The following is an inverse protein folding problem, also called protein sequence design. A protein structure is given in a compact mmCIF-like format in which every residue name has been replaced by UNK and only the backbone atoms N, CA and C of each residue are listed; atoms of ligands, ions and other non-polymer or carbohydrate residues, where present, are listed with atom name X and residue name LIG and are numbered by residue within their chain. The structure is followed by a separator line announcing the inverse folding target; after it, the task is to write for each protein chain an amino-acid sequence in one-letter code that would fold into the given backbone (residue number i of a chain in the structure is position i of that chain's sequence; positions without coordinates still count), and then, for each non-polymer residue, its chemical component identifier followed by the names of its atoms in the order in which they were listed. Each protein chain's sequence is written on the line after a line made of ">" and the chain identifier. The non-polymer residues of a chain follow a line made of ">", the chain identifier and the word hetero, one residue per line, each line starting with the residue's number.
data_IF_422294137937
#
_entry.id   IF_422294137937
#
_cell.length_a   1.000
_cell.length_b   1.000
_cell.length_c   1.000
_cell.angle_alpha   90.00
_cell.angle_beta   90.00
_cell.angle_gamma   90.00
#
_symmetry.space_group_name_H-M   'P 1'
#
loop_
_entity.id
_entity.type
_entity.pdbx_description
1 polymer ?
#
# COMPACT_ATOMS: atom_id res chain seq x y z
N UNK A 1 -10.29 16.41 4.86
CA UNK A 1 -10.30 15.61 6.18
C UNK A 1 -11.05 13.96 5.87
N UNK A 2 -12.56 14.17 5.35
CA UNK A 2 -13.26 13.26 4.46
C UNK A 2 -11.99 11.98 4.59
N UNK A 3 -11.19 12.24 3.17
CA UNK A 3 -10.43 11.39 2.43
C UNK A 3 -9.55 10.47 3.70
N UNK A 4 -8.64 11.06 4.33
CA UNK A 4 -8.12 10.65 5.59
C UNK A 4 -8.63 9.75 6.72
N UNK A 5 -9.85 9.69 6.79
CA UNK A 5 -11.13 8.93 7.55
C UNK A 5 -10.91 7.86 6.77
N UNK A 6 -11.90 8.06 5.61
CA UNK A 6 -12.07 7.31 4.79
C UNK A 6 -10.46 5.82 4.86
N UNK A 7 -9.22 6.47 4.45
CA UNK A 7 -7.95 5.99 4.68
C UNK A 7 -7.81 5.45 5.73
N UNK A 8 -7.81 6.04 6.82
CA UNK A 8 -7.97 4.84 8.30
C UNK A 8 -8.83 4.44 8.44
N UNK A 9 -10.21 3.94 8.37
CA UNK A 9 -10.79 3.10 7.98
C UNK A 9 -10.86 2.13 7.14
N UNK A 10 -9.82 2.16 5.98
CA UNK A 10 -10.10 1.09 5.17
C UNK A 10 -8.33 0.40 5.92
N UNK A 11 -7.54 1.12 6.26
CA UNK A 11 -6.36 0.72 6.44
C UNK A 11 -6.61 -0.31 7.94
N UNK A 12 -7.69 -0.12 9.13
CA UNK A 12 -7.77 -0.30 10.39
C UNK A 12 -8.56 -1.66 9.99
N UNK A 13 -9.76 -1.54 8.81
CA UNK A 13 -10.04 -2.79 8.51
C UNK A 13 -9.05 -3.69 7.58
N UNK A 14 -8.11 -3.21 7.32
CA UNK A 14 -7.12 -4.12 6.40
C UNK A 14 -6.65 -4.92 7.30
N UNK A 15 -5.68 -4.33 8.62
CA UNK A 15 -5.34 -4.95 9.70
C UNK A 15 -6.20 -6.07 10.31
N UNK A 16 -7.46 -5.67 10.52
CA UNK A 16 -7.98 -6.53 11.25
C UNK A 16 -8.88 -7.57 10.28
N UNK A 17 -8.65 -7.11 8.92
CA UNK A 17 -8.66 -8.98 8.12
C UNK A 17 -7.46 -10.06 8.21
N UNK A 18 -6.30 -9.09 7.78
CA UNK A 18 -5.50 -10.07 8.38
C UNK A 18 -5.06 -10.90 9.45
N UNK A 19 -5.29 -9.95 10.72
CA UNK A 19 -5.55 -10.73 12.26
C UNK A 19 -6.44 -11.89 12.57
N UNK A 20 -7.89 -11.16 12.20
CA UNK A 20 -8.75 -12.07 12.59
C UNK A 20 -9.79 -12.77 11.95
N UNK A 21 -9.75 -12.71 10.52
CA UNK A 21 -10.81 -13.23 10.37
C UNK A 21 -10.12 -15.09 9.63
N UNK A 22 -10.41 -15.86 9.15
CA UNK A 22 -9.87 -17.09 8.92
C UNK A 22 -9.19 -16.66 7.76
N UNK A 23 -8.17 -18.13 7.86
CA UNK A 23 -7.77 -18.14 6.61
C UNK A 23 -7.68 -19.52 5.54
N UNK A 24 -8.12 -18.88 4.16
CA UNK A 24 -8.22 -20.39 3.71
C UNK A 24 -6.87 -21.37 3.14
N UNK A 25 -6.92 -22.31 2.47
CA UNK A 25 -5.81 -23.37 2.15
C UNK A 25 -5.88 -22.67 0.95
N UNK A 26 -4.82 -21.78 0.08
CA UNK A 26 -4.40 -22.08 -1.06
C UNK A 26 -3.53 -22.66 -1.79
N UNK A 27 -2.70 -23.56 -0.92
CA UNK A 27 -1.69 -24.27 -1.21
C UNK A 27 -0.39 -23.32 -1.59
N UNK A 28 0.26 -23.50 -3.08
CA UNK A 28 1.14 -23.24 -3.59
C UNK A 28 0.58 -21.71 -4.16
N UNK A 29 -0.30 -21.42 -4.22
CA UNK A 29 -0.48 -19.88 -4.81
C UNK A 29 -0.65 -18.73 -3.94
N UNK A 30 -0.80 -19.31 -2.23
CA UNK A 30 -0.03 -18.06 -1.67
C UNK A 30 1.23 -17.84 -1.88
N UNK A 31 2.26 -18.62 -2.42
CA UNK A 31 3.53 -18.24 -2.87
C UNK A 31 4.03 -16.98 -3.91
N UNK A 32 2.88 -16.92 -4.11
CA UNK A 32 2.78 -15.25 -5.12
C UNK A 32 2.89 -14.00 -4.51
N UNK A 33 2.22 -14.37 -3.41
CA UNK A 33 2.58 -13.20 -2.41
C UNK A 33 3.81 -12.20 -2.27
N UNK A 34 4.76 -13.43 -1.91
CA UNK A 34 6.46 -13.54 -1.55
C UNK A 34 7.17 -11.94 -2.68
N UNK A 35 6.90 -12.80 -3.83
CA UNK A 35 7.57 -11.29 -4.65
C UNK A 35 6.53 -9.96 -4.99
N UNK A 36 5.31 -9.94 -4.20
CA UNK A 36 4.76 -8.75 -4.29
C UNK A 36 5.28 -7.98 -2.87
N UNK A 37 5.08 -8.80 -1.70
CA UNK A 37 6.30 -7.78 -0.77
C UNK A 37 6.98 -7.79 -0.84
N UNK A 38 8.03 -8.00 -1.34
CA UNK A 38 9.45 -8.03 -1.66
C UNK A 38 9.38 -6.42 -2.86
N UNK A 39 8.69 -6.61 -3.88
CA UNK A 39 8.67 -5.05 -4.88
C UNK A 39 7.86 -3.98 -3.97
N UNK A 40 6.66 -4.65 -2.96
CA UNK A 40 6.03 -3.86 -1.82
C UNK A 40 7.35 -2.93 -1.30
N UNK A 41 8.01 -3.51 -0.73
CA UNK A 41 9.10 -3.00 0.37
C UNK A 41 10.51 -2.36 -0.46
N UNK A 42 11.03 -2.93 -1.78
CA UNK A 42 12.01 -2.05 -2.35
C UNK A 42 11.28 -0.71 -3.12
N UNK A 43 10.43 -0.76 -2.97
CA UNK A 43 9.44 1.07 -3.78
C UNK A 43 8.95 1.31 -2.61
N UNK A 44 8.53 1.17 -1.59
CA UNK A 44 7.65 2.12 -0.08
C UNK A 44 9.23 2.32 0.60
N UNK A 45 9.99 1.40 0.99
CA UNK A 45 11.59 2.11 1.57
C UNK A 45 12.10 3.40 1.01
N UNK A 46 12.39 2.88 0.09
CA UNK A 46 12.85 4.76 -0.55
C UNK A 46 12.19 5.73 -0.36
N UNK A 47 10.88 5.25 -1.16
CA UNK A 47 9.80 6.71 -0.69
C UNK A 47 9.36 7.26 0.88
N UNK A 48 9.53 6.01 1.83
CA UNK A 48 8.97 6.86 3.37
C UNK A 48 10.84 7.61 3.78
N UNK A 49 11.71 6.95 3.53
CA UNK A 49 13.31 7.39 3.41
C UNK A 49 13.05 8.79 2.95
N UNK A 50 12.67 8.90 1.60
CA UNK A 50 12.66 9.99 1.03
C UNK A 50 11.93 11.44 1.62
N UNK A 51 10.46 11.03 2.47
CA UNK A 51 10.06 11.87 2.29
C UNK A 51 9.74 12.17 4.27
N UNK A 52 10.55 11.22 5.11
CA UNK A 52 11.16 11.19 6.51
C UNK A 52 9.99 11.47 7.19
N UNK A 53 10.08 13.06 8.00
CA UNK A 53 9.26 13.46 8.99
C UNK A 53 7.97 14.22 8.22
N UNK A 54 8.38 14.57 7.04
CA UNK A 54 7.26 15.42 6.23
C UNK A 54 6.34 14.22 5.68
N UNK A 55 6.50 13.21 6.09
CA UNK A 55 4.84 12.21 5.77
C UNK A 55 3.74 12.90 6.21
N UNK A 56 2.75 13.42 5.12
CA UNK A 56 1.62 14.09 5.61
C UNK A 56 0.80 13.38 4.52
N UNK A 57 -0.82 12.42 5.28
CA UNK A 57 -1.73 12.12 4.73
C UNK A 57 -2.42 12.89 4.00
N UNK A 58 -2.15 13.87 4.25
CA UNK A 58 -2.88 15.22 3.01
C UNK A 58 -2.49 15.07 1.61
N UNK A 59 -3.30 15.21 0.80
CA UNK A 59 -2.74 15.60 -0.74
C UNK A 59 -2.00 17.00 -1.08
N UNK A 60 -1.89 17.60 -0.32
CA UNK A 60 -1.39 18.95 -0.48
C UNK A 60 0.12 18.88 -0.14
N UNK A 61 0.32 19.30 -1.71
CA UNK A 61 2.16 19.52 -2.17
C UNK A 61 2.73 20.10 -1.01
N UNK A 62 3.48 19.88 -0.44
CA UNK A 62 4.97 20.38 0.92
C UNK A 62 5.46 21.19 -0.08
N UNK A 63 5.07 22.72 -0.07
CA UNK A 63 5.99 23.83 -0.55
C UNK A 63 7.76 23.70 -0.57
N UNK A 64 8.19 22.77 0.81
CA UNK A 64 9.65 22.49 1.33
C UNK A 64 10.00 21.64 0.71
N UNK A 65 9.10 20.58 -0.20
CA UNK A 65 9.39 18.78 -0.79
C UNK A 65 9.20 19.62 -2.19
N UNK A 66 10.38 20.10 -2.77
CA UNK A 66 10.42 20.48 -4.15
C UNK A 66 9.91 19.17 -4.93
N UNK A 67 9.78 18.57 -6.32
CA UNK A 67 9.24 18.27 -7.13
C UNK A 67 10.51 17.14 -7.18
N UNK A 68 10.16 15.99 -6.60
CA UNK A 68 11.11 14.86 -6.85
C UNK A 68 11.12 14.00 -8.35
N UNK A 69 12.05 13.84 -9.19
CA UNK A 69 12.43 13.54 -10.29
C UNK A 69 13.36 12.18 -10.52
N UNK A 70 14.11 11.81 -9.87
CA UNK A 70 15.59 10.91 -9.61
C UNK A 70 14.83 9.91 -8.94
N UNK A 71 15.78 8.63 -8.76
CA UNK A 71 15.48 7.43 -8.48
C UNK A 71 14.23 7.14 -9.19
N UNK A 72 13.48 6.45 -8.30
CA UNK A 72 12.30 5.70 -8.43
C UNK A 72 11.31 6.46 -9.04
N UNK A 73 11.04 7.61 -8.58
CA UNK A 73 10.04 8.68 -9.11
C UNK A 73 10.56 9.67 -10.35
N UNK A 74 11.90 8.79 -11.04
CA UNK A 74 12.05 8.98 -12.67
C UNK A 74 11.18 8.46 -13.92
N UNK A 75 10.78 6.76 -13.25
CA UNK A 75 9.70 5.95 -13.38
C UNK A 75 8.11 5.63 -12.72
N UNK A 76 8.17 5.85 -12.01
CA UNK A 76 6.55 5.96 -11.49
C UNK A 76 6.29 6.86 -10.76
N UNK A 77 5.52 7.66 -10.86
CA UNK A 77 4.77 8.46 -10.18
C UNK A 77 4.12 8.90 -8.98
N UNK A 78 4.17 7.72 -8.51
CA UNK A 78 3.39 7.22 -7.09
C UNK A 78 4.28 6.37 -6.66
N UNK A 79 5.37 5.77 -6.09
CA UNK A 79 5.75 4.62 -5.75
C UNK A 79 5.49 4.06 -4.45
N UNK A 80 5.57 5.49 -3.26
CA UNK A 80 4.75 4.45 -2.67
C UNK A 80 3.73 4.27 -2.43
N UNK A 81 2.64 4.37 -2.85
CA UNK A 81 1.21 3.62 -3.20
C UNK A 81 1.56 2.73 -4.15
N UNK A 82 2.47 2.61 -5.03
CA UNK A 82 2.02 1.25 -5.69
C UNK A 82 3.31 0.22 -4.79
N UNK A 83 4.01 0.57 -4.35
CA UNK A 83 4.76 -0.30 -2.90
C UNK A 83 3.75 -0.64 -1.70
N UNK A 84 2.86 0.05 -1.46
CA UNK A 84 1.70 -0.17 -0.62
C UNK A 84 0.94 -1.16 -0.84
N UNK A 85 -0.20 -1.04 -1.88
CA UNK A 85 -0.56 -1.73 -2.82
C UNK A 85 -0.07 -3.21 -3.15
N UNK A 86 1.24 -3.13 -3.53
CA UNK A 86 1.93 -4.53 -4.17
C UNK A 86 2.10 -5.29 -2.78
N UNK A 87 2.52 -4.66 -2.03
CA UNK A 87 2.61 -4.84 -0.30
C UNK A 87 1.06 -5.94 0.46
N UNK A 88 -0.08 -4.78 0.38
CA UNK A 88 -1.05 -5.32 0.80
C UNK A 88 -1.38 -6.81 0.00
N UNK A 89 -1.61 -6.82 -1.53
CA UNK A 89 -2.06 -8.09 -2.04
C UNK A 89 -0.72 -8.90 -1.58
N UNK A 90 0.34 -9.03 -1.45
CA UNK A 90 1.60 -9.70 -1.01
C UNK A 90 1.37 -10.72 0.12
N UNK A 91 0.92 -9.52 1.03
CA UNK A 91 0.63 -10.25 2.56
C UNK A 91 -0.76 -10.61 2.70
N UNK A 92 -1.77 -10.57 1.81
CA UNK A 92 -3.32 -10.89 1.69
C UNK A 92 -3.26 -12.53 0.93
N UNK A 93 -2.51 -12.91 -0.26
CA UNK A 93 -2.36 -14.01 -0.43
C UNK A 93 -0.99 -14.88 0.42
N UNK A 94 0.22 -14.22 0.92
CA UNK A 94 0.98 -15.23 1.88
C UNK A 94 0.19 -15.62 3.32
N UNK A 95 -0.93 -15.00 3.74
CA UNK A 95 -1.78 -14.94 5.10
C UNK A 95 -3.13 -15.91 4.25
N UNK A 96 -3.42 -16.13 3.32
CA UNK A 96 -4.52 -16.51 2.94
C UNK A 96 -5.77 -15.74 3.00
N UNK A 97 -5.85 -14.71 2.58
CA UNK A 97 -7.13 -14.25 3.32
C UNK A 97 -8.16 -13.57 1.92
N UNK A 98 -9.15 -14.04 2.05
CA UNK A 98 -9.72 -13.80 0.92
C UNK A 98 -10.55 -12.17 0.76
N UNK A 99 -11.06 -11.89 1.76
CA UNK A 99 -10.97 -10.44 2.32
C UNK A 99 -9.90 -9.25 2.00
N UNK A 100 -8.63 -10.13 2.41
CA UNK A 100 -7.73 -9.41 2.56
C UNK A 100 -7.31 -9.39 0.95
N UNK A 101 -7.39 -9.77 0.01
CA UNK A 101 -7.23 -9.76 -1.38
C UNK A 101 -8.78 -8.37 -2.00
N UNK A 102 -9.66 -8.66 -1.40
CA UNK A 102 -11.41 -8.14 -1.86
C UNK A 102 -10.41 -6.07 -1.57
N UNK A 103 -10.07 -6.26 -0.33
CA UNK A 103 -9.97 -5.11 0.35
C UNK A 103 -8.47 -4.54 -0.06
N UNK A 104 -7.55 -5.03 -0.53
CA UNK A 104 -6.43 -4.90 -1.45
C UNK A 104 -6.82 -3.87 -2.90
N UNK A 105 -7.56 -4.44 -3.66
CA UNK A 105 -8.41 -4.06 -4.53
C UNK A 105 -9.22 -2.18 -3.94
N UNK A 106 -9.98 -2.86 -3.04
CA UNK A 106 -10.81 -1.36 -2.07
C UNK A 106 -9.71 -0.82 -2.23
N UNK A 107 -8.56 -0.65 -1.59
CA UNK A 107 -7.54 -0.01 -1.38
C UNK A 107 -6.96 0.11 -2.85
N UNK A 108 -6.71 0.19 -3.98
CA UNK A 108 -5.99 0.18 -5.36
C UNK A 108 -7.06 1.14 -5.79
N UNK A 109 -8.52 1.28 -5.97
CA UNK A 109 -9.65 2.18 -6.10
C UNK A 109 -9.02 2.95 -5.36
N UNK A 110 -9.36 3.20 -4.21
CA UNK A 110 -9.40 4.68 -3.34
C UNK A 110 -8.12 5.45 -3.78
N UNK A 111 -7.08 4.72 -3.26
CA UNK A 111 -5.61 5.67 -3.73
C UNK A 111 -5.34 5.81 -5.42
N UNK A 112 -6.67 5.50 -6.29
CA UNK A 112 -6.20 5.97 -7.83
C UNK A 112 -7.33 7.24 -7.71
N UNK A 113 -8.21 7.07 -6.74
CA UNK A 113 -9.07 8.54 -6.64
C UNK A 113 -8.60 9.54 -5.77
N UNK A 114 -7.52 9.03 -4.61
CA UNK A 114 -7.08 10.35 -4.35
C UNK A 114 -5.96 10.71 -4.75
N UNK A 115 -5.27 10.23 -5.45
CA UNK A 115 -4.35 10.71 -6.03
C UNK A 115 -4.69 12.14 -7.08
#
# INVERSE_FOLDING_TARGET
>A
MLWVLVQAVLFLGYGYVLVATPSDAWGLARWLGAPLVAVGVLLATPALIAHGRKLTPLPEPNPTLGLKRTGVYAVIRHPMYTGLLAMAFGLALLLQKPWGVALSVALTVFFNLKA
#
